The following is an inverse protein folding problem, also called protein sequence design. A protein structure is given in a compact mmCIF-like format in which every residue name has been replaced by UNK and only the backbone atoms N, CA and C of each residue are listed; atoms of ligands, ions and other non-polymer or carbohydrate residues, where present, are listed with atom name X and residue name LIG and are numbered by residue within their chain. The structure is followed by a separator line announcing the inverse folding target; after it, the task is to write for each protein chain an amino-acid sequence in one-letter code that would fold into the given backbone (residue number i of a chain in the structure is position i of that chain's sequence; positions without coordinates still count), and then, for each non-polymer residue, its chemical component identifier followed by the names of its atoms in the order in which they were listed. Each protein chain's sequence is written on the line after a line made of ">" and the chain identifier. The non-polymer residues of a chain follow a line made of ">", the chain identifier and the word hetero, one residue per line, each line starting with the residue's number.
data_IF_650703765426
#
_entry.id   IF_650703765426
#
_cell.length_a   1.000
_cell.length_b   1.000
_cell.length_c   1.000
_cell.angle_alpha   90.00
_cell.angle_beta   90.00
_cell.angle_gamma   90.00
#
_symmetry.space_group_name_H-M   'P 1'
#
loop_
_entity.id
_entity.type
_entity.pdbx_description
1 polymer ?
#
# COMPACT_ATOMS: atom_id res chain seq x y z
N UNK A 1 36.45 -53.20 17.07
CA UNK A 1 37.81 -52.73 17.53
C UNK A 1 37.94 -51.45 16.51
N UNK A 2 37.52 -50.37 17.25
CA UNK A 2 37.97 -49.23 15.75
C UNK A 2 39.29 -48.82 15.23
N UNK A 3 39.61 -48.96 14.40
CA UNK A 3 40.93 -48.40 14.20
C UNK A 3 41.27 -46.89 13.88
N UNK A 4 42.25 -46.34 14.97
CA UNK A 4 42.18 -44.80 14.40
C UNK A 4 42.57 -44.74 13.15
N UNK A 5 42.01 -43.71 12.27
CA UNK A 5 42.63 -43.33 11.63
C UNK A 5 44.01 -42.42 11.32
N UNK A 6 44.79 -43.29 10.95
CA UNK A 6 46.49 -42.30 10.66
C UNK A 6 46.07 -41.41 10.01
N UNK A 7 47.71 -40.40 10.64
CA UNK A 7 47.57 -38.85 9.85
C UNK A 7 47.43 -39.15 8.38
N UNK A 8 48.12 -39.81 7.69
CA UNK A 8 48.09 -40.09 6.35
C UNK A 8 46.65 -39.73 5.85
N UNK A 9 45.49 -40.34 6.32
CA UNK A 9 44.35 -40.33 6.21
C UNK A 9 43.37 -39.40 6.17
N UNK A 10 44.13 -38.43 7.34
CA UNK A 10 43.87 -37.22 7.51
C UNK A 10 44.06 -36.08 6.16
N UNK A 11 45.41 -36.39 5.90
CA UNK A 11 46.04 -36.08 5.14
C UNK A 11 45.22 -35.71 3.54
N UNK A 12 45.23 -37.03 3.19
CA UNK A 12 44.54 -37.74 2.47
C UNK A 12 43.24 -37.26 1.54
N UNK A 13 42.24 -37.27 3.00
CA UNK A 13 40.76 -36.84 3.37
C UNK A 13 40.73 -35.24 2.80
N UNK A 14 41.66 -34.34 3.07
CA UNK A 14 41.90 -32.88 2.81
C UNK A 14 41.94 -33.09 1.52
N UNK A 15 42.74 -34.01 0.50
CA UNK A 15 43.65 -33.32 -0.55
C UNK A 15 42.54 -34.39 -1.58
N UNK A 16 41.47 -34.89 -1.14
CA UNK A 16 40.05 -35.41 -1.75
C UNK A 16 38.70 -34.80 -1.30
N UNK A 17 38.81 -33.98 -0.64
CA UNK A 17 37.65 -32.62 -0.62
C UNK A 17 37.85 -31.88 -1.79
N UNK A 18 37.10 -32.30 -3.02
CA UNK A 18 37.13 -31.62 -3.98
C UNK A 18 36.48 -30.28 -4.02
N UNK A 19 37.39 -29.26 -4.36
CA UNK A 19 36.92 -27.60 -3.89
C UNK A 19 35.05 -27.56 -4.66
N UNK A 20 34.08 -27.78 -3.95
CA UNK A 20 33.21 -27.40 -3.52
C UNK A 20 32.94 -25.97 -4.55
N UNK A 21 33.48 -25.49 -5.87
CA UNK A 21 33.57 -24.60 -7.04
C UNK A 21 32.31 -23.20 -6.45
N UNK A 22 32.97 -22.66 -6.54
CA UNK A 22 31.71 -21.78 -5.89
C UNK A 22 31.13 -21.31 -7.04
N UNK A 23 29.75 -21.70 -7.62
CA UNK A 23 29.03 -21.57 -8.68
C UNK A 23 27.54 -20.50 -8.63
N UNK A 24 27.68 -19.41 -8.96
CA UNK A 24 26.58 -18.49 -8.55
C UNK A 24 26.04 -19.00 -10.57
N UNK A 25 24.66 -19.08 -10.03
CA UNK A 25 23.80 -19.83 -11.08
C UNK A 25 22.47 -18.46 -11.17
N UNK A 26 22.30 -17.57 -12.05
CA UNK A 26 21.48 -16.66 -12.90
C UNK A 26 20.03 -17.49 -12.74
N UNK A 27 19.29 -17.15 -11.60
CA UNK A 27 18.08 -17.63 -11.51
C UNK A 27 16.65 -16.99 -12.69
N UNK A 28 16.86 -15.74 -12.94
CA UNK A 28 16.07 -14.97 -13.03
C UNK A 28 16.22 -13.16 -12.84
N UNK A 29 15.44 -12.47 -13.52
CA UNK A 29 15.40 -10.87 -13.83
C UNK A 29 13.70 -10.64 -12.79
N UNK A 30 13.96 -9.12 -12.38
CA UNK A 30 12.64 -8.65 -11.95
C UNK A 30 12.15 -7.79 -13.10
N UNK A 31 11.39 -7.03 -13.02
CA UNK A 31 10.35 -5.93 -13.29
C UNK A 31 11.35 -4.86 -13.22
N UNK A 32 12.27 -4.71 -12.28
CA UNK A 32 13.07 -3.58 -12.14
C UNK A 32 14.69 -3.61 -12.84
N UNK A 33 14.65 -4.99 -13.14
CA UNK A 33 16.03 -5.39 -14.27
C UNK A 33 16.82 -5.88 -13.08
N UNK A 34 16.88 -6.01 -11.68
CA UNK A 34 17.26 -6.73 -10.98
C UNK A 34 17.54 -7.72 -11.30
N UNK A 35 19.00 -8.44 -10.84
CA UNK A 35 19.49 -9.93 -11.07
C UNK A 35 19.55 -11.33 -9.91
N UNK A 36 18.79 -12.33 -10.29
CA UNK A 36 19.01 -13.36 -9.14
C UNK A 36 19.67 -14.02 -9.04
N UNK A 37 20.10 -14.37 -8.24
CA UNK A 37 21.37 -15.48 -8.06
C UNK A 37 21.08 -16.73 -6.83
N UNK A 38 21.40 -17.36 -7.08
CA UNK A 38 21.81 -18.68 -6.40
C UNK A 38 23.38 -19.32 -6.68
N UNK A 39 23.86 -19.59 -5.10
CA UNK A 39 24.75 -19.85 -5.05
C UNK A 39 24.39 -21.69 -3.96
N UNK A 40 25.36 -22.43 -4.61
CA UNK A 40 25.86 -23.72 -3.68
C UNK A 40 25.97 -23.86 -2.77
N UNK A 41 26.62 -22.89 -2.13
CA UNK A 41 27.36 -22.21 -0.80
C UNK A 41 25.94 -22.16 0.43
N UNK A 42 25.96 -23.26 1.18
CA UNK A 42 24.87 -23.46 2.04
C UNK A 42 25.40 -22.06 3.14
N UNK A 43 24.09 -21.60 3.64
CA UNK A 43 24.13 -20.70 4.93
C UNK A 43 24.07 -21.68 6.47
N UNK A 44 24.09 -20.93 7.32
CA UNK A 44 23.95 -21.57 8.70
C UNK A 44 22.96 -22.44 8.84
N UNK A 45 21.66 -21.92 8.35
CA UNK A 45 20.76 -23.35 8.11
C UNK A 45 20.70 -24.27 6.87
N UNK A 46 21.94 -24.33 6.45
CA UNK A 46 22.22 -25.62 5.63
C UNK A 46 21.17 -25.36 4.33
N UNK A 47 20.68 -23.99 4.09
CA UNK A 47 19.95 -24.09 2.68
C UNK A 47 21.14 -23.11 2.04
N UNK A 48 20.96 -23.37 0.38
CA UNK A 48 21.65 -22.38 -0.87
C UNK A 48 21.29 -21.11 -0.44
N UNK A 49 22.63 -19.92 -1.03
CA UNK A 49 22.97 -18.63 -0.29
C UNK A 49 21.82 -18.23 -1.66
N UNK A 50 21.26 -17.28 -1.36
CA UNK A 50 20.57 -16.17 -2.36
C UNK A 50 20.78 -14.82 -2.25
N UNK A 51 21.16 -13.96 -3.45
CA UNK A 51 21.21 -12.89 -3.61
C UNK A 51 20.95 -12.12 -4.88
N UNK A 52 21.14 -11.05 -4.90
CA UNK A 52 20.76 -10.31 -5.72
C UNK A 52 21.60 -9.03 -6.18
N UNK A 53 21.71 -8.75 -7.61
CA UNK A 53 22.58 -7.80 -7.76
C UNK A 53 21.76 -6.66 -8.25
N UNK A 54 21.62 -4.98 -8.32
CA UNK A 54 21.10 -4.65 -8.79
C UNK A 54 21.05 -3.71 -10.24
N UNK A 55 19.95 -3.43 -10.24
CA UNK A 55 20.51 -2.59 -11.63
C UNK A 55 20.53 -0.88 -11.76
N UNK A 56 22.21 -1.32 -11.65
CA UNK A 56 22.70 0.17 -11.94
C UNK A 56 23.40 0.56 -10.49
N UNK A 57 24.07 1.49 -10.49
CA UNK A 57 25.25 1.51 -9.39
C UNK A 57 24.75 2.21 -8.07
N UNK A 58 24.35 2.86 -8.03
CA UNK A 58 23.82 4.03 -7.10
C UNK A 58 22.31 3.90 -6.33
N UNK A 59 21.69 3.22 -6.30
CA UNK A 59 20.25 3.27 -5.54
C UNK A 59 20.79 2.65 -4.53
N UNK A 60 20.97 3.33 -3.43
CA UNK A 60 20.43 2.71 -2.06
C UNK A 60 18.85 2.77 -1.47
N UNK A 61 18.04 2.63 -2.31
CA UNK A 61 16.86 2.17 -2.54
C UNK A 61 16.48 1.04 -3.85
N UNK A 62 17.16 -0.02 -3.22
CA UNK A 62 16.99 -0.80 -3.89
C UNK A 62 16.02 -2.12 -3.90
N UNK A 63 14.75 -1.59 -5.25
CA UNK A 63 13.37 -1.59 -5.13
C UNK A 63 13.41 -2.71 -5.68
N UNK A 64 12.97 -4.18 -4.72
CA UNK A 64 12.70 -5.43 -5.12
C UNK A 64 11.33 -6.01 -5.28
N UNK A 65 10.66 -6.49 -6.00
CA UNK A 65 9.13 -6.78 -6.14
C UNK A 65 9.25 -8.12 -5.42
N UNK A 66 8.07 -7.49 -4.39
CA UNK A 66 7.25 -8.68 -2.98
C UNK A 66 7.71 -10.03 -3.46
N UNK A 67 7.57 -10.82 -4.67
CA UNK A 67 7.62 -11.90 -4.95
C UNK A 67 9.30 -12.12 -5.02
N UNK A 68 10.11 -11.47 -5.31
CA UNK A 68 11.62 -12.14 -5.78
C UNK A 68 11.99 -11.59 -3.65
N UNK A 69 11.77 -10.61 -3.54
CA UNK A 69 12.29 -10.36 -2.09
C UNK A 69 11.38 -12.02 -1.25
N UNK A 70 10.14 -12.28 -1.49
CA UNK A 70 9.98 -13.78 -0.57
C UNK A 70 10.99 -15.03 -1.15
N UNK A 71 11.06 -15.19 -2.16
CA UNK A 71 12.20 -15.87 -2.86
C UNK A 71 13.54 -16.20 -2.19
N UNK A 72 14.13 -14.70 -1.62
CA UNK A 72 15.14 -14.11 -1.34
C UNK A 72 15.52 -14.27 -0.04
N UNK A 73 14.32 -14.08 0.82
CA UNK A 73 14.06 -14.97 2.34
C UNK A 73 13.47 -16.07 2.40
N UNK A 74 13.56 -16.97 1.61
CA UNK A 74 13.94 -18.34 1.92
C UNK A 74 12.43 -18.57 2.23
N UNK A 75 11.03 -17.91 1.71
CA UNK A 75 9.73 -18.11 2.34
C UNK A 75 9.32 -18.48 0.65
N UNK A 76 9.63 -18.86 -0.07
CA UNK A 76 9.20 -19.84 -1.40
C UNK A 76 10.71 -20.51 -1.37
N UNK A 77 10.43 -22.05 -1.88
CA UNK A 77 11.34 -22.38 -2.33
C UNK A 77 11.69 -22.23 -3.69
N UNK A 78 10.40 -22.31 -4.72
CA UNK A 78 10.66 -21.92 -5.88
C UNK A 78 11.01 -20.36 -6.53
N UNK A 79 11.84 -19.99 -7.48
CA UNK A 79 11.34 -18.69 -7.63
C UNK A 79 10.78 -18.53 -8.58
N UNK A 80 9.89 -16.93 -8.76
CA UNK A 80 8.80 -16.72 -8.79
C UNK A 80 8.34 -16.46 -10.62
N UNK A 81 7.33 -17.21 -11.31
CA UNK A 81 7.27 -17.17 -12.71
C UNK A 81 7.19 -15.87 -13.01
N UNK A 82 7.40 -15.83 -14.38
CA UNK A 82 7.83 -14.25 -14.93
C UNK A 82 5.99 -14.19 -15.36
N UNK A 83 4.96 -14.47 -15.21
CA UNK A 83 3.83 -14.62 -15.70
C UNK A 83 3.21 -14.52 -14.45
N UNK A 84 3.49 -15.07 -13.13
CA UNK A 84 2.78 -14.56 -11.86
C UNK A 84 3.27 -13.17 -12.02
N UNK A 85 4.72 -12.96 -11.80
CA UNK A 85 4.78 -11.46 -11.26
C UNK A 85 4.20 -10.38 -12.40
N UNK A 86 4.14 -10.48 -13.53
CA UNK A 86 3.25 -9.50 -14.50
C UNK A 86 1.34 -9.92 -14.04
N UNK A 87 1.07 -10.92 -13.38
CA UNK A 87 -0.40 -10.40 -13.03
C UNK A 87 -0.78 -9.90 -11.77
N UNK A 88 0.69 -9.72 -10.91
CA UNK A 88 0.82 -9.30 -9.72
C UNK A 88 1.15 -7.40 -10.03
N UNK A 89 2.02 -7.46 -10.78
CA UNK A 89 1.99 -6.19 -11.27
C UNK A 89 0.65 -5.65 -11.90
N UNK A 90 -0.13 -6.01 -12.45
CA UNK A 90 -1.21 -5.75 -13.34
C UNK A 90 -2.38 -5.34 -12.04
N UNK A 91 -2.65 -6.32 -11.39
CA UNK A 91 -3.24 -6.35 -10.08
C UNK A 91 -3.47 -5.38 -9.21
N UNK A 92 -1.51 -4.92 -9.10
CA UNK A 92 -1.00 -3.67 -8.10
C UNK A 92 -1.43 -2.74 -8.84
N UNK A 93 -1.30 -1.99 -9.92
CA UNK A 93 -1.82 -1.03 -10.92
C UNK A 93 -3.40 -1.11 -10.82
N UNK A 94 -4.12 -2.15 -10.42
CA UNK A 94 -5.50 -1.84 -11.09
C UNK A 94 -5.97 -1.29 -9.44
N UNK A 95 -5.44 -2.12 -8.56
CA UNK A 95 -5.72 -1.53 -6.86
C UNK A 95 -5.13 -0.22 -6.92
N UNK A 96 -4.42 0.70 -7.04
CA UNK A 96 -3.98 1.96 -7.33
C UNK A 96 -4.36 2.78 -7.65
N UNK A 97 -5.50 2.22 -8.83
CA UNK A 97 -6.64 3.22 -9.81
C UNK A 97 -7.51 3.35 -9.06
N UNK A 98 -8.38 2.43 -8.38
CA UNK A 98 -9.46 2.25 -7.56
C UNK A 98 -9.67 2.83 -6.47
N UNK A 99 -8.24 2.49 -5.35
CA UNK A 99 -8.26 3.45 -4.32
C UNK A 99 -8.12 5.11 -4.37
N UNK A 100 -8.04 5.15 -5.33
CA UNK A 100 -7.38 7.01 -6.13
C UNK A 100 -9.11 7.63 -6.46
N UNK A 101 -9.61 6.58 -7.25
CA UNK A 101 -10.87 6.95 -7.13
C UNK A 101 -12.07 6.98 -5.71
N UNK A 102 -11.86 5.58 -5.39
CA UNK A 102 -12.51 5.61 -4.14
C UNK A 102 -12.45 7.23 -3.11
N UNK A 103 -10.92 7.51 -2.76
CA UNK A 103 -10.46 8.44 -2.39
C UNK A 103 -10.82 9.88 -2.24
N UNK A 104 -10.66 10.09 -4.26
CA UNK A 104 -11.71 11.23 -4.84
C UNK A 104 -13.27 11.28 -4.63
N UNK A 105 -13.96 10.23 -4.63
CA UNK A 105 -15.24 10.12 -4.32
C UNK A 105 -15.72 10.57 -2.76
N UNK A 106 -14.85 9.73 -1.51
CA UNK A 106 -14.78 9.92 -0.39
C UNK A 106 -14.34 11.86 -0.28
N UNK A 107 -13.21 12.58 -0.46
CA UNK A 107 -13.25 13.46 -0.84
C UNK A 107 -14.37 14.55 -1.52
N UNK A 108 -15.03 14.10 -2.51
CA UNK A 108 -16.26 14.62 -3.14
C UNK A 108 -17.41 14.73 -2.35
N UNK A 109 -17.91 13.42 -1.56
CA UNK A 109 -18.52 13.45 -0.23
C UNK A 109 -18.14 14.40 0.88
N UNK A 110 -17.19 14.18 1.52
CA UNK A 110 -17.11 15.18 2.31
C UNK A 110 -16.74 17.01 2.20
N UNK A 111 -16.69 16.87 1.10
CA UNK A 111 -17.24 18.59 0.79
C UNK A 111 -18.69 18.95 0.74
N UNK A 112 -18.80 17.93 -0.03
CA UNK A 112 -20.62 17.95 0.11
C UNK A 112 -21.18 18.01 1.80
N UNK A 113 -20.92 17.76 2.18
CA UNK A 113 -21.41 17.54 3.90
C UNK A 113 -20.84 18.64 4.47
N UNK A 114 -19.87 19.33 3.82
CA UNK A 114 -19.32 20.75 4.59
C UNK A 114 -20.28 21.79 4.38
N UNK A 115 -20.54 21.39 3.26
CA UNK A 115 -20.98 22.47 2.24
C UNK A 115 -22.99 22.84 2.77
N UNK A 116 -23.49 21.54 3.35
CA UNK A 116 -24.66 21.25 3.44
C UNK A 116 -24.30 21.92 4.81
N UNK A 117 -23.67 21.04 5.91
CA UNK A 117 -23.56 21.76 7.20
C UNK A 117 -23.23 23.34 7.39
N UNK A 118 -22.51 24.03 6.25
CA UNK A 118 -22.44 25.47 5.83
C UNK A 118 -23.94 26.21 6.10
N UNK A 119 -24.77 25.45 5.04
CA UNK A 119 -25.79 26.02 4.40
C UNK A 119 -26.72 25.80 5.92
N UNK A 120 -26.85 24.96 6.79
CA UNK A 120 -27.67 24.83 7.72
C UNK A 120 -27.49 25.81 8.58
N UNK A 121 -25.90 25.83 8.79
CA UNK A 121 -25.82 26.97 9.76
C UNK A 121 -26.09 28.04 9.43
N UNK A 122 -25.88 28.96 8.47
CA UNK A 122 -26.43 30.28 7.82
C UNK A 122 -27.73 30.11 7.66
N UNK A 123 -28.83 28.81 7.48
CA UNK A 123 -30.03 28.87 7.38
C UNK A 123 -30.44 29.19 8.91
N UNK A 124 -29.65 28.92 9.74
CA UNK A 124 -30.33 28.94 11.47
C UNK A 124 -29.66 30.10 12.04
N UNK A 125 -28.53 31.01 11.44
CA UNK A 125 -28.08 32.13 11.56
C UNK A 125 -29.24 32.89 11.25
N UNK A 126 -29.59 32.83 9.95
CA UNK A 126 -30.69 33.50 10.13
C UNK A 126 -31.89 33.60 10.43
N UNK A 127 -32.95 32.45 10.84
CA UNK A 127 -33.82 32.61 11.58
C UNK A 127 -33.24 32.95 12.92
N UNK A 128 -32.45 32.37 13.81
CA UNK A 128 -32.37 33.49 15.00
C UNK A 128 -32.62 34.78 14.87
N UNK A 129 -31.48 35.44 13.76
CA UNK A 129 -31.38 36.90 13.37
C UNK A 129 -32.91 37.43 13.33
N UNK A 130 -33.95 36.57 12.71
CA UNK A 130 -35.18 37.31 12.44
C UNK A 130 -36.36 36.73 13.90
N UNK A 131 -35.81 35.34 14.43
CA UNK A 131 -36.90 35.74 15.67
C UNK A 131 -36.30 36.24 16.52
N UNK A 132 -35.60 37.28 16.72
CA UNK A 132 -34.60 38.60 17.59
C UNK A 132 -35.05 39.68 17.67
N UNK A 133 -36.15 39.93 16.58
CA UNK A 133 -36.52 41.50 16.51
C UNK A 133 -38.08 41.20 16.59
N UNK A 134 -38.47 42.45 17.64
CA UNK A 134 -39.95 42.32 17.69
C UNK A 134 -41.27 42.52 16.62
N UNK A 135 -42.23 42.21 16.66
CA UNK A 135 -42.56 41.81 15.28
C UNK A 135 -43.82 42.82 15.13
N UNK A 136 -44.25 43.78 14.70
CA UNK A 136 -45.19 44.65 14.72
C UNK A 136 -46.54 44.31 13.57
N UNK A 137 -47.31 44.14 14.10
CA UNK A 137 -48.90 44.40 12.92
C UNK A 137 -48.96 45.38 12.32
N UNK A 138 -48.19 46.32 12.44
CA UNK A 138 -48.89 47.70 12.06
C UNK A 138 -47.96 47.64 10.31
N UNK A 139 -46.70 46.81 10.03
CA UNK A 139 -46.13 47.06 9.11
C UNK A 139 -46.19 45.65 8.32
N UNK A 140 -46.32 46.02 7.14
CA UNK A 140 -46.55 44.88 6.03
C UNK A 140 -45.62 44.26 5.36
N UNK A 141 -45.13 42.97 5.53
CA UNK A 141 -43.95 41.88 5.50
C UNK A 141 -44.04 42.35 4.05
N UNK A 142 -44.31 42.23 3.33
CA UNK A 142 -43.96 42.32 1.79
C UNK A 142 -44.91 43.20 1.52
N UNK A 143 -44.72 44.24 0.26
CA UNK A 143 -45.31 45.16 -0.31
C UNK A 143 -46.47 44.41 -1.07
N UNK A 144 -47.84 44.92 -0.72
CA UNK A 144 -48.86 44.23 -1.55
C UNK A 144 -49.49 43.22 -0.96
N UNK A 145 -49.36 42.24 0.23
CA UNK A 145 -49.63 40.91 0.79
C UNK A 145 -50.47 42.16 1.70
N UNK A 146 -51.79 41.55 2.37
CA UNK A 146 -52.36 41.84 3.35
C UNK A 146 -52.31 40.68 4.10
N UNK A 147 -51.60 40.58 5.79
CA UNK A 147 -51.27 39.83 6.47
C UNK A 147 -52.61 39.13 7.24
N UNK A 148 -53.31 38.13 6.89
CA UNK A 148 -54.12 37.60 7.38
C UNK A 148 -54.49 37.28 8.83
N UNK A 149 -53.82 37.29 9.79
CA UNK A 149 -53.55 36.97 10.96
C UNK A 149 -54.26 37.58 12.16
N UNK A 150 -55.19 38.42 12.07
CA UNK A 150 -56.73 39.23 13.03
C UNK A 150 -57.73 38.71 12.41
N UNK A 151 -57.75 37.63 12.93
CA UNK A 151 -59.43 37.14 13.17
C UNK A 151 -59.72 35.93 14.46
N UNK A 152 -59.88 36.51 15.63
CA UNK A 152 -60.13 35.50 16.59
C UNK A 152 -59.74 36.40 17.82
N UNK A 153 -60.75 36.54 18.69
CA UNK A 153 -62.42 36.14 18.97
C UNK A 153 -62.36 36.73 20.06
N UNK A 154 -63.22 37.96 20.01
CA UNK A 154 -64.36 38.99 20.76
C UNK A 154 -65.06 37.89 21.51
N UNK A 155 -65.36 37.59 22.93
CA UNK A 155 -66.60 36.92 23.65
C UNK A 155 -66.19 37.51 24.98
#
# INVERSE_FOLDING_TARGET
>A
MNRRPGLLSLIWKQLTKKSERYEEKIVGKDVYGNLFYESNKRNFRGQPSRFHMPYGAQDFLNKISPEWDAWLRYRRMDPPSEDEVMKNVKLSQLKKKNAAEKNQQLIDKHAEILMRRREEEARNKFNEFNSSYPKYSSVETNPGQSDKSSKGDNK
#
